data_IF_540587939760
#
_entry.id   IF_540587939760
#
_cell.length_a   1.000
_cell.length_b   1.000
_cell.length_c   1.000
_cell.angle_alpha   90.00
_cell.angle_beta   90.00
_cell.angle_gamma   90.00
#
_symmetry.space_group_name_H-M   'P 1'
#
loop_
_entity.id
_entity.type
_entity.pdbx_description
1 polymer ?
#
# COMPACT_ATOMS: atom_id res chain seq x y z
N UNK A 1 10.86 3.35 -7.97
CA UNK A 1 11.28 1.93 -8.39
C UNK A 1 9.69 0.56 -7.60
N UNK A 2 9.27 0.76 -6.55
CA UNK A 2 8.16 -0.05 -6.03
C UNK A 2 6.67 0.27 -6.89
N UNK A 3 6.53 1.56 -7.27
CA UNK A 3 5.28 1.16 -8.68
C UNK A 3 5.16 0.17 -9.88
N UNK A 4 6.64 0.30 -10.24
CA UNK A 4 7.32 -0.83 -11.51
C UNK A 4 7.97 -2.08 -11.39
N UNK A 5 7.87 -2.49 -10.33
CA UNK A 5 8.49 -3.55 -9.83
C UNK A 5 8.27 -4.19 -8.30
N UNK A 6 7.89 -5.38 -8.14
CA UNK A 6 8.77 -5.99 -6.24
C UNK A 6 10.09 -5.95 -6.26
N UNK A 7 9.89 -4.94 -4.81
CA UNK A 7 11.32 -4.52 -3.72
C UNK A 7 11.40 -5.35 -2.59
N UNK A 8 13.12 -5.77 -2.66
CA UNK A 8 13.73 -6.83 -1.49
C UNK A 8 14.38 -5.81 -1.13
N UNK A 9 14.62 -5.86 0.70
CA UNK A 9 15.56 -4.71 1.52
C UNK A 9 15.76 -5.44 2.69
N UNK A 10 16.78 -5.63 2.87
CA UNK A 10 17.31 -5.97 3.91
C UNK A 10 16.95 -5.03 5.11
N UNK A 11 15.98 -5.61 6.23
CA UNK A 11 15.70 -4.26 7.54
C UNK A 11 16.58 -4.34 8.55
N UNK A 12 17.03 -5.83 8.63
CA UNK A 12 17.87 -6.24 10.10
C UNK A 12 18.71 -7.20 9.62
N UNK A 13 19.50 -7.53 10.42
CA UNK A 13 20.99 -8.11 10.33
C UNK A 13 21.16 -8.90 11.77
N UNK A 14 21.15 -9.68 12.33
CA UNK A 14 21.70 -10.43 13.27
C UNK A 14 22.87 -11.39 13.51
N UNK A 15 23.85 -11.94 14.13
CA UNK A 15 24.71 -12.38 13.71
C UNK A 15 25.77 -12.77 15.75
N UNK A 16 26.90 -12.46 15.67
CA UNK A 16 27.85 -12.52 16.89
C UNK A 16 27.36 -11.72 17.76
N UNK A 17 27.30 -12.37 19.26
CA UNK A 17 26.53 -11.46 20.40
C UNK A 17 27.54 -10.71 20.81
N UNK A 18 28.71 -11.11 20.63
CA UNK A 18 30.58 -9.61 20.78
C UNK A 18 31.24 -9.71 20.05
N UNK A 19 32.24 -9.33 19.79
CA UNK A 19 33.14 -8.49 19.15
C UNK A 19 33.99 -9.55 18.48
N UNK A 20 34.67 -10.84 19.54
CA UNK A 20 35.33 -11.71 19.82
C UNK A 20 34.55 -13.35 19.52
N UNK A 21 33.47 -13.51 18.87
CA UNK A 21 32.74 -14.38 19.31
C UNK A 21 32.39 -14.66 18.25
N UNK A 22 32.90 -15.76 17.39
CA UNK A 22 32.47 -16.56 15.95
C UNK A 22 30.28 -16.98 16.07
N UNK A 23 29.97 -15.93 14.99
CA UNK A 23 28.21 -16.81 14.96
C UNK A 23 27.56 -18.17 14.72
N UNK A 24 27.69 -18.63 15.29
CA UNK A 24 26.95 -20.08 15.13
C UNK A 24 25.64 -19.75 14.12
N UNK A 25 25.44 -18.72 13.60
CA UNK A 25 24.06 -18.58 13.41
C UNK A 25 23.81 -16.72 13.28
N UNK A 26 23.90 -16.68 11.61
CA UNK A 26 23.51 -15.26 11.31
C UNK A 26 21.86 -15.39 10.87
N UNK A 27 21.30 -14.29 10.87
CA UNK A 27 20.01 -13.92 10.22
C UNK A 27 19.70 -12.29 9.84
N UNK A 28 18.82 -12.37 8.72
CA UNK A 28 18.54 -11.68 7.88
C UNK A 28 17.41 -11.40 7.64
N UNK A 29 16.44 -10.35 8.25
CA UNK A 29 14.96 -9.86 8.22
C UNK A 29 14.87 -9.06 6.64
N UNK A 30 14.34 -9.50 5.15
CA UNK A 30 13.87 -8.96 4.72
C UNK A 30 12.91 -8.68 4.32
N UNK A 31 12.55 -7.30 3.86
CA UNK A 31 11.21 -6.72 3.83
C UNK A 31 11.01 -6.27 2.09
N UNK A 32 9.96 -7.21 1.83
CA UNK A 32 9.20 -7.03 0.35
C UNK A 32 8.16 -6.67 0.14
N UNK A 33 7.73 -5.72 -0.96
CA UNK A 33 6.60 -5.12 -1.44
C UNK A 33 6.47 -5.37 -2.84
N UNK A 34 5.50 -6.09 -2.64
CA UNK A 34 5.09 -7.23 -3.91
C UNK A 34 4.19 -5.72 -4.97
N UNK A 35 4.81 -6.10 -6.32
CA UNK A 35 3.77 -5.54 -7.17
C UNK A 35 2.84 -6.47 -7.38
N UNK A 36 1.73 -5.79 -8.24
CA UNK A 36 0.32 -6.61 -8.59
C UNK A 36 1.11 -7.40 -9.55
N UNK A 37 0.09 -8.79 -9.09
CA UNK A 37 0.65 -9.98 -10.42
C UNK A 37 1.99 -10.60 -9.40
N UNK A 38 2.37 -10.54 -8.68
CA UNK A 38 3.46 -10.77 -7.86
C UNK A 38 2.97 -11.94 -6.40
N UNK A 39 3.40 -12.44 -6.06
CA UNK A 39 2.21 -13.44 -5.01
C UNK A 39 3.89 -13.43 -4.02
N UNK A 40 3.59 -14.14 -2.51
CA UNK A 40 4.24 -14.44 -1.59
C UNK A 40 5.38 -15.30 -1.43
N UNK A 41 4.45 -16.23 -2.52
CA UNK A 41 5.03 -17.44 -2.75
C UNK A 41 5.95 -16.97 -3.83
N UNK A 42 5.68 -16.14 -5.25
CA UNK A 42 7.11 -16.37 -6.09
C UNK A 42 7.80 -15.28 -5.54
N UNK A 43 8.15 -14.29 -4.93
CA UNK A 43 9.21 -13.62 -4.55
C UNK A 43 9.77 -14.46 -3.51
N UNK A 44 9.62 -15.50 -2.71
CA UNK A 44 9.98 -16.36 -1.88
C UNK A 44 10.88 -17.37 -2.60
N UNK A 45 10.47 -18.00 -3.62
CA UNK A 45 10.78 -18.97 -4.52
C UNK A 45 12.06 -17.78 -5.38
N UNK A 46 11.69 -16.67 -5.32
CA UNK A 46 13.00 -15.95 -6.24
C UNK A 46 14.27 -15.34 -5.49
N UNK A 47 13.91 -15.71 -4.14
CA UNK A 47 14.66 -15.37 -3.06
C UNK A 47 15.68 -16.52 -2.62
N UNK A 48 15.06 -17.43 -2.79
CA UNK A 48 15.90 -18.91 -2.79
C UNK A 48 16.62 -19.33 -3.52
N UNK A 49 16.17 -18.96 -4.98
CA UNK A 49 17.12 -19.25 -6.43
C UNK A 49 17.81 -17.73 -6.48
N UNK A 50 17.74 -17.05 -5.90
CA UNK A 50 19.05 -15.53 -5.82
C UNK A 50 20.12 -15.77 -4.92
N UNK A 51 19.73 -16.42 -3.82
CA UNK A 51 20.43 -16.89 -2.69
C UNK A 51 21.15 -18.30 -2.95
N UNK A 52 20.67 -19.20 -4.14
CA UNK A 52 21.27 -20.06 -4.32
C UNK A 52 22.35 -21.37 -3.32
N UNK A 53 21.62 -21.15 -2.10
CA UNK A 53 22.55 -21.82 -1.15
C UNK A 53 21.71 -22.87 -0.09
N UNK A 54 21.60 -24.18 -0.13
CA UNK A 54 20.61 -25.15 0.42
C UNK A 54 21.06 -24.90 1.99
N UNK A 55 21.81 -24.61 2.76
CA UNK A 55 21.92 -24.08 3.75
C UNK A 55 21.46 -23.14 4.84
N UNK A 56 21.13 -22.41 3.67
CA UNK A 56 20.10 -21.01 4.20
C UNK A 56 18.49 -21.29 4.31
N UNK A 57 18.31 -21.14 5.63
CA UNK A 57 16.47 -21.43 5.59
C UNK A 57 15.83 -20.08 5.09
N UNK A 58 14.84 -20.18 4.16
CA UNK A 58 14.43 -19.06 4.05
C UNK A 58 12.43 -19.56 4.39
N UNK A 59 12.08 -18.28 5.94
CA UNK A 59 11.33 -18.53 6.20
C UNK A 59 10.37 -17.15 5.68
N UNK A 60 8.70 -17.42 6.20
CA UNK A 60 7.96 -16.37 5.46
C UNK A 60 7.25 -15.76 7.14
N UNK A 61 7.84 -15.03 7.49
CA UNK A 61 7.50 -14.55 8.71
C UNK A 61 5.63 -13.63 8.85
N UNK A 62 5.80 -12.99 7.94
CA UNK A 62 4.63 -12.59 7.63
C UNK A 62 4.12 -11.91 6.08
N UNK A 63 3.33 -11.99 5.40
CA UNK A 63 3.08 -12.22 4.02
C UNK A 63 1.47 -11.85 3.97
N UNK A 64 1.07 -11.23 2.92
CA UNK A 64 -0.67 -11.36 1.92
C UNK A 64 -0.13 -10.87 1.02
N UNK A 65 -0.22 -11.39 0.00
CA UNK A 65 -0.85 -11.32 -1.35
C UNK A 65 -1.37 -9.50 -2.13
N UNK A 66 -0.70 -9.12 -2.82
CA UNK A 66 -1.37 -7.97 -3.15
C UNK A 66 -2.79 -8.15 -3.24
N UNK A 67 -3.91 -7.02 -3.53
CA UNK A 67 -5.06 -7.50 -3.45
C UNK A 67 -5.35 -6.70 -5.18
N UNK A 68 -6.66 -7.77 -5.47
CA UNK A 68 -7.04 -8.12 -6.65
C UNK A 68 -7.08 -5.99 -7.12
N UNK A 69 -6.72 -5.86 -8.26
CA UNK A 69 -7.00 -4.63 -8.97
C UNK A 69 -8.29 -4.39 -9.52
N UNK A 70 -8.88 -3.34 -8.81
CA UNK A 70 -10.18 -2.88 -8.66
C UNK A 70 -10.30 -2.77 -10.55
N UNK A 71 -11.80 -2.68 -11.42
CA UNK A 71 -12.07 -2.19 -12.89
C UNK A 71 -11.68 -0.97 -12.52
N UNK A 72 -11.48 -0.12 -13.52
CA UNK A 72 -11.33 1.52 -13.60
C UNK A 72 -12.53 2.34 -14.87
N UNK A 73 -13.37 0.93 -14.85
CA UNK A 73 -14.84 1.68 -15.96
C UNK A 73 -15.67 1.07 -15.51
N UNK A 74 -16.76 1.42 -15.77
CA UNK A 74 -18.18 1.18 -15.25
C UNK A 74 -18.93 1.99 -14.54
N UNK A 75 -19.85 1.46 -13.92
CA UNK A 75 -21.04 2.08 -13.15
C UNK A 75 -20.22 2.93 -11.96
N UNK A 76 -19.56 1.75 -10.99
CA UNK A 76 -18.62 1.86 -9.71
C UNK A 76 -17.72 3.01 -10.06
N UNK A 77 -17.27 3.24 -10.46
CA UNK A 77 -16.17 3.96 -11.00
C UNK A 77 -16.83 5.34 -11.49
N UNK A 78 -17.78 5.51 -12.35
CA UNK A 78 -18.72 6.67 -12.53
C UNK A 78 -19.10 7.11 -11.49
N UNK A 79 -19.19 6.56 -10.23
CA UNK A 79 -20.03 6.73 -8.65
C UNK A 79 -18.92 8.10 -8.78
N UNK A 80 -18.00 7.11 -8.25
CA UNK A 80 -16.53 7.83 -7.24
C UNK A 80 -16.16 8.68 -8.19
N UNK A 81 -15.80 9.20 -9.38
CA UNK A 81 -15.26 9.84 -10.26
C UNK A 81 -16.33 11.01 -10.46
N UNK A 82 -17.90 11.22 -10.08
CA UNK A 82 -18.99 12.36 -10.42
C UNK A 82 -18.89 12.68 -8.69
N UNK A 83 -18.94 11.84 -7.98
CA UNK A 83 -18.09 12.18 -6.46
C UNK A 83 -17.34 13.61 -5.99
N UNK A 84 -16.01 12.93 -6.87
CA UNK A 84 -14.75 13.52 -6.72
C UNK A 84 -14.78 15.07 -7.63
N UNK A 85 -15.76 15.09 -8.81
CA UNK A 85 -15.93 16.20 -9.46
C UNK A 85 -17.00 17.01 -8.55
N UNK A 86 -18.12 16.92 -7.66
CA UNK A 86 -18.94 17.15 -7.06
C UNK A 86 -18.10 18.18 -5.86
N UNK A 87 -17.43 17.44 -5.43
CA UNK A 87 -16.54 17.64 -4.06
C UNK A 87 -15.31 18.62 -4.52
N UNK A 88 -14.75 18.41 -5.03
CA UNK A 88 -13.31 18.87 -5.33
C UNK A 88 -13.10 20.07 -7.37
N UNK A 89 -14.36 19.67 -7.76
CA UNK A 89 -14.54 21.35 -8.84
C UNK A 89 -13.99 19.93 -10.29
N UNK A 90 -14.99 20.62 -11.20
CA UNK A 90 -15.31 19.89 -12.48
C UNK A 90 -13.71 19.53 -13.25
N UNK A 91 -13.47 20.74 -13.18
CA UNK A 91 -11.49 20.26 -13.83
C UNK A 91 -10.74 19.55 -12.78
N UNK A 92 -11.33 18.61 -11.69
CA UNK A 92 -10.20 17.34 -11.29
C UNK A 92 -10.36 16.31 -12.37
N UNK A 93 -9.63 15.83 -13.29
CA UNK A 93 -9.59 14.53 -13.96
C UNK A 93 -9.43 13.46 -13.07
N UNK A 94 -10.29 12.55 -12.40
CA UNK A 94 -9.90 11.36 -12.00
C UNK A 94 -9.22 10.34 -12.76
N UNK A 95 -7.97 9.64 -11.97
CA UNK A 95 -7.37 8.57 -12.93
C UNK A 95 -6.76 7.49 -11.89
N UNK A 96 -6.89 6.56 -12.20
CA UNK A 96 -6.61 5.45 -11.86
C UNK A 96 -5.17 5.15 -11.77
N UNK A 97 -4.43 4.48 -9.94
CA UNK A 97 -2.98 4.46 -9.61
C UNK A 97 -3.11 3.34 -9.27
N UNK A 98 -1.77 2.58 -8.93
CA UNK A 98 -1.59 1.67 -8.03
C UNK A 98 -0.92 2.06 -7.14
N UNK A 99 -2.01 1.85 -5.41
CA UNK A 99 -1.35 2.38 -4.45
C UNK A 99 -0.61 1.33 -3.95
N UNK A 100 0.70 1.60 -3.25
CA UNK A 100 1.21 0.87 -2.79
C UNK A 100 1.62 0.59 -1.35
N UNK A 101 0.97 1.87 -0.29
CA UNK A 101 0.17 1.66 1.39
C UNK A 101 -0.46 0.48 1.46
N UNK A 102 -0.41 -0.92 2.24
CA UNK A 102 -1.26 -1.35 2.68
C UNK A 102 -2.86 -0.31 3.57
N UNK A 103 -3.65 -0.58 3.44
CA UNK A 103 -4.96 -0.30 4.45
C UNK A 103 -5.98 -1.15 4.54
N UNK A 104 -6.69 -0.78 5.36
CA UNK A 104 -8.01 -2.26 5.90
C UNK A 104 -8.85 -2.11 4.18
N UNK A 105 -9.16 -1.70 3.60
CA UNK A 105 -9.91 -1.67 2.61
C UNK A 105 -9.34 -2.92 1.34
N UNK A 106 -8.28 -3.58 2.05
CA UNK A 106 -7.92 -5.17 1.80
C UNK A 106 -8.97 -5.92 2.05
N UNK A 107 -9.50 -5.77 3.22
CA UNK A 107 -10.28 -7.05 3.63
C UNK A 107 -11.44 -6.95 2.66
N UNK A 108 -11.78 -5.87 2.29
CA UNK A 108 -13.35 -5.80 1.41
C UNK A 108 -13.26 -6.23 0.02
N UNK A 109 -11.53 -6.86 -0.63
CA UNK A 109 -11.53 -7.25 -1.36
C UNK A 109 -12.22 -8.67 -1.90
N UNK A 110 -12.61 -9.58 -0.75
CA UNK A 110 -13.25 -10.47 -0.80
C UNK A 110 -14.58 -10.43 -0.80
N UNK A 111 -15.38 -9.48 -0.85
CA UNK A 111 -16.53 -9.28 -0.68
C UNK A 111 -16.96 -8.05 -2.37
N UNK A 112 -16.23 -7.65 -2.12
CA UNK A 112 -16.60 -6.77 -3.93
C UNK A 112 -15.33 -6.48 -4.82
N UNK A 113 -15.36 -6.76 -5.97
CA UNK A 113 -14.11 -6.56 -7.00
C UNK A 113 -14.16 -5.12 -7.04
N UNK A 114 -15.10 -4.02 -6.71
CA UNK A 114 -14.82 -2.39 -6.80
C UNK A 114 -14.18 -2.03 -5.47
N UNK A 115 -12.78 -2.44 -5.32
CA UNK A 115 -12.24 -1.53 -3.68
C UNK A 115 -11.68 -0.19 -4.12
N UNK A 116 -11.77 0.80 -4.00
CA UNK A 116 -11.28 2.02 -4.79
C UNK A 116 -10.51 2.17 -3.36
N UNK A 117 -9.06 2.76 -3.60
CA UNK A 117 -8.18 3.38 -2.10
C UNK A 117 -8.23 4.99 -2.66
N UNK A 118 -8.91 5.69 -2.30
CA UNK A 118 -9.17 6.97 -2.36
C UNK A 118 -9.82 8.00 -1.32
N UNK A 119 -8.95 9.31 -0.59
CA UNK A 119 -9.50 10.07 0.15
C UNK A 119 -9.73 11.37 -0.35
N UNK A 120 -10.49 12.00 -0.11
CA UNK A 120 -11.10 13.24 -0.37
C UNK A 120 -10.03 14.45 0.09
N UNK A 121 -9.23 14.25 0.83
CA UNK A 121 -8.47 15.09 1.87
C UNK A 121 -7.09 15.66 1.00
N UNK A 122 -7.25 16.82 0.57
CA UNK A 122 -5.99 17.55 0.00
C UNK A 122 -4.83 18.23 0.62
N UNK A 123 -4.60 17.05 0.78
CA UNK A 123 -2.87 17.64 1.69
C UNK A 123 -1.87 18.63 1.01
N UNK A 124 -1.40 19.53 1.87
CA UNK A 124 -0.15 20.27 1.27
C UNK A 124 0.81 19.20 1.30
N UNK A 125 2.39 19.44 0.79
CA UNK A 125 3.71 18.99 1.18
C UNK A 125 3.69 18.42 2.78
N UNK A 126 3.74 19.58 3.18
CA UNK A 126 4.38 19.70 4.59
C UNK A 126 2.82 18.71 5.65
N UNK A 127 1.89 18.71 5.42
CA UNK A 127 0.53 18.35 5.71
C UNK A 127 0.85 16.63 5.88
N UNK A 128 1.37 16.34 4.47
CA UNK A 128 1.66 14.71 4.16
C UNK A 128 2.74 14.19 4.72
N UNK A 129 4.08 15.24 4.40
CA UNK A 129 5.37 15.23 5.66
C UNK A 129 5.05 14.73 7.17
N UNK A 130 3.87 15.26 7.53
CA UNK A 130 3.37 15.36 9.12
C UNK A 130 2.45 13.94 9.39
N UNK A 131 2.52 13.32 8.76
CA UNK A 131 1.28 11.57 8.25
C UNK A 131 2.47 10.82 9.77
N UNK A 132 1.49 10.10 10.37
CA UNK A 132 1.87 9.12 11.74
C UNK A 132 3.48 10.40 12.45
N UNK A 133 3.26 11.85 12.30
CA UNK A 133 4.44 12.24 13.32
C UNK A 133 3.76 13.20 13.92
N UNK A 134 4.69 14.07 14.78
CA UNK A 134 4.25 15.36 15.74
C UNK A 134 3.80 16.53 15.06
N UNK A 135 2.44 16.77 15.23
CA UNK A 135 1.79 18.06 14.44
C UNK A 135 0.71 17.38 13.44
N UNK A 136 0.25 16.29 13.56
CA UNK A 136 -0.59 15.79 12.43
C UNK A 136 -1.54 15.94 12.41
N UNK A 137 -2.25 17.13 11.45
CA UNK A 137 -3.36 18.03 11.34
C UNK A 137 -3.89 18.02 9.41
N UNK A 138 -4.93 18.35 9.78
CA UNK A 138 -6.12 18.60 8.38
C UNK A 138 -6.66 20.23 8.87
N UNK A 139 -6.37 21.01 7.86
CA UNK A 139 -6.96 21.99 7.65
C UNK A 139 -8.67 22.04 7.58
N UNK A 140 -9.56 22.38 8.54
CA UNK A 140 -10.86 22.04 9.04
C UNK A 140 -11.77 22.63 7.72
N UNK A 141 -11.71 23.59 6.23
CA UNK A 141 -12.30 23.46 5.35
C UNK A 141 -11.81 22.14 4.31
N UNK A 142 -10.83 21.27 4.83
CA UNK A 142 -10.51 20.35 3.70
C UNK A 142 -11.51 19.09 4.16
N UNK A 143 -11.35 18.99 5.58
CA UNK A 143 -11.96 18.25 6.66
C UNK A 143 -13.37 17.93 6.08
N UNK A 144 -14.23 19.49 6.44
CA UNK A 144 -15.50 19.50 5.80
C UNK A 144 -15.90 19.21 4.14
N UNK A 145 -14.61 19.36 3.39
CA UNK A 145 -15.38 19.18 1.92
C UNK A 145 -14.74 17.41 1.93
N UNK A 146 -14.48 16.82 2.89
CA UNK A 146 -14.33 15.63 2.93
C UNK A 146 -15.73 14.80 3.02
N UNK A 147 -16.12 15.46 4.33
CA UNK A 147 -17.23 14.80 4.72
C UNK A 147 -18.76 14.98 3.58
N UNK A 148 -18.49 15.96 2.67
CA UNK A 148 -19.16 16.43 1.74
C UNK A 148 -19.37 15.26 0.75
N UNK A 149 -18.01 14.84 0.30
CA UNK A 149 -18.02 13.93 -0.76
C UNK A 149 -18.22 12.51 -0.22
N UNK A 150 -18.24 12.23 1.45
CA UNK A 150 -18.63 10.80 1.15
C UNK A 150 -20.20 10.58 1.56
N UNK A 151 -20.84 12.06 1.88
CA UNK A 151 -22.17 12.42 1.70
C UNK A 151 -22.79 11.57 0.50
N UNK A 152 -22.08 12.57 -0.32
CA UNK A 152 -22.78 12.38 -2.06
C UNK A 152 -22.36 11.52 -2.45
N UNK A 153 -21.10 11.07 -2.11
CA UNK A 153 -21.32 9.24 -2.63
C UNK A 153 -22.02 8.20 -2.28
N UNK A 154 -22.58 8.28 -0.34
CA UNK A 154 -23.62 7.64 -0.05
C UNK A 154 -24.77 7.95 -0.77
N UNK A 155 -25.14 9.09 -0.78
CA UNK A 155 -27.00 9.06 -1.56
C UNK A 155 -26.79 9.02 -2.79
N UNK A 156 -25.75 8.61 -3.62
CA UNK A 156 -25.60 8.25 -4.57
C UNK A 156 -25.63 6.55 -4.89
N UNK A 157 -25.88 6.12 -4.13
CA UNK A 157 -25.47 4.52 -3.99
C UNK A 157 -26.50 3.58 -4.04
#
# INVERSE_FOLDING_TARGET
NALVRTTAVATELSGAPGENVLATTARASVNIRLLTGDTVASATAHLRRAIADPEVEVEVRHGSDPSPVSPWRGEPWRRVAGAVASALGEDVVTTPYIQLGASDSRWFTAISAHVYRFTPFHLTRAERDALHSHNERIRVRVWLRGIGFYRDLVAAS
#
